data_IF_726376454862
#
_entry.id   IF_726376454862
#
_cell.length_a   1.000
_cell.length_b   1.000
_cell.length_c   1.000
_cell.angle_alpha   90.00
_cell.angle_beta   90.00
_cell.angle_gamma   90.00
#
_symmetry.space_group_name_H-M   'P 1'
#
loop_
_entity.id
_entity.type
_entity.pdbx_description
1 polymer ?
#
# COMPACT_ATOMS: atom_id res chain seq x y z
N UNK A 1 -7.34 21.54 27.41
CA UNK A 1 -8.57 20.42 28.07
C UNK A 1 -9.91 20.98 28.12
N UNK A 2 -10.90 20.76 26.66
CA UNK A 2 -12.11 20.91 26.89
C UNK A 2 -12.72 19.64 25.66
N UNK A 3 -11.60 19.22 25.03
CA UNK A 3 -11.94 18.51 23.71
C UNK A 3 -12.05 17.03 24.30
N UNK A 4 -12.15 16.39 25.31
CA UNK A 4 -12.21 15.17 25.47
C UNK A 4 -12.97 14.82 27.10
N UNK A 5 -14.11 14.50 27.06
CA UNK A 5 -15.06 14.14 28.32
C UNK A 5 -14.71 12.65 28.39
N UNK A 6 -14.41 12.21 29.76
CA UNK A 6 -14.30 10.96 30.40
C UNK A 6 -15.23 10.85 31.66
N UNK A 7 -16.52 10.56 30.80
CA UNK A 7 -17.68 10.41 31.68
C UNK A 7 -18.12 9.25 32.57
N UNK A 8 -17.08 8.04 32.27
CA UNK A 8 -17.34 7.04 32.83
C UNK A 8 -15.93 5.53 33.17
N UNK A 9 -14.82 6.91 33.37
CA UNK A 9 -13.41 6.08 33.26
C UNK A 9 -12.54 4.89 32.53
N UNK A 10 -13.57 5.03 31.27
CA UNK A 10 -13.62 3.89 30.52
C UNK A 10 -14.08 4.20 29.24
N UNK A 11 -14.62 5.24 28.46
CA UNK A 11 -14.45 6.05 27.06
C UNK A 11 -14.59 7.47 27.26
N UNK A 12 -13.34 7.76 26.38
CA UNK A 12 -12.99 8.92 25.50
C UNK A 12 -14.00 9.55 24.85
N UNK A 13 -14.71 10.70 24.83
CA UNK A 13 -15.23 11.24 23.70
C UNK A 13 -14.80 12.37 23.19
N UNK A 14 -14.65 12.69 21.83
CA UNK A 14 -14.01 14.06 20.90
C UNK A 14 -15.20 14.85 21.30
N UNK A 15 -15.26 15.93 21.85
CA UNK A 15 -16.27 16.86 22.12
C UNK A 15 -16.38 17.68 20.46
N UNK A 16 -15.35 17.51 19.82
CA UNK A 16 -15.46 18.23 18.45
C UNK A 16 -16.28 16.78 16.97
N UNK A 17 -15.43 15.78 17.21
CA UNK A 17 -16.38 15.38 16.08
C UNK A 17 -16.60 14.36 16.60
N UNK A 18 -17.04 13.80 18.07
CA UNK A 18 -17.83 13.01 18.76
C UNK A 18 -18.17 11.49 18.96
N UNK A 19 -16.82 11.19 18.02
CA UNK A 19 -17.01 9.64 18.39
C UNK A 19 -16.55 9.39 19.66
N UNK A 20 -16.53 7.94 19.56
CA UNK A 20 -16.48 7.20 21.16
C UNK A 20 -15.08 6.39 20.91
N UNK A 21 -14.24 5.88 22.19
CA UNK A 21 -13.31 5.09 22.34
C UNK A 21 -13.67 4.55 23.14
N UNK A 22 -13.35 2.96 23.37
CA UNK A 22 -13.41 2.34 24.66
C UNK A 22 -11.70 1.78 24.89
N UNK A 23 -11.29 3.15 25.80
CA UNK A 23 -10.26 2.66 25.82
C UNK A 23 -9.21 1.28 26.93
N UNK A 24 -10.23 0.74 26.88
CA UNK A 24 -10.17 -0.90 27.52
C UNK A 24 -9.28 -1.55 26.31
N UNK A 25 -10.52 -1.46 25.35
CA UNK A 25 -10.10 -2.30 24.06
C UNK A 25 -9.67 -1.66 22.49
N UNK A 26 -9.37 -0.71 23.18
CA UNK A 26 -9.06 0.15 22.25
C UNK A 26 -9.90 0.25 20.85
N UNK A 27 -10.89 0.05 20.89
CA UNK A 27 -11.78 0.10 19.49
C UNK A 27 -12.69 1.25 20.28
N UNK A 28 -13.16 1.94 18.52
CA UNK A 28 -13.72 2.93 18.85
C UNK A 28 -15.29 2.02 18.59
N UNK A 29 -16.22 2.92 19.65
CA UNK A 29 -17.74 2.43 20.08
C UNK A 29 -19.04 2.89 19.53
N UNK A 30 -18.54 4.37 19.12
CA UNK A 30 -19.67 4.90 17.83
C UNK A 30 -17.73 5.80 17.07
N UNK A 31 -18.49 5.24 15.23
CA UNK A 31 -18.86 3.99 15.25
C UNK A 31 -18.50 2.62 15.29
N UNK A 32 -19.25 1.92 16.16
CA UNK A 32 -18.89 0.09 16.50
C UNK A 32 -18.49 -0.52 15.33
N UNK A 33 -17.41 -1.31 15.70
CA UNK A 33 -16.78 -1.82 14.67
C UNK A 33 -15.71 -2.15 13.38
N UNK A 34 -15.50 -0.81 13.76
CA UNK A 34 -14.64 0.82 12.67
C UNK A 34 -13.23 0.31 12.98
N UNK A 35 -12.47 1.48 12.99
CA UNK A 35 -10.83 1.32 13.31
C UNK A 35 -10.41 0.81 14.29
N UNK A 36 -9.47 0.19 14.52
CA UNK A 36 -8.68 -0.14 15.97
C UNK A 36 -7.57 1.43 16.16
N UNK A 37 -7.72 1.87 17.24
CA UNK A 37 -6.72 3.01 17.93
C UNK A 37 -5.45 1.78 18.71
N UNK A 38 -4.05 1.80 18.33
CA UNK A 38 -3.22 0.75 18.76
C UNK A 38 -3.25 1.51 20.40
N UNK A 39 -2.57 0.91 21.20
CA UNK A 39 -2.30 1.41 22.09
C UNK A 39 -1.26 2.76 22.37
N UNK A 40 -1.39 3.74 22.77
CA UNK A 40 -0.36 4.86 23.01
C UNK A 40 1.00 4.37 23.36
N UNK A 41 2.21 4.31 22.84
CA UNK A 41 3.64 3.96 23.58
C UNK A 41 3.32 5.53 24.32
N UNK A 42 3.54 5.47 25.58
CA UNK A 42 3.77 6.87 26.43
C UNK A 42 5.62 6.63 26.33
N UNK A 43 6.37 7.37 25.75
CA UNK A 43 7.51 7.43 26.06
C UNK A 43 7.94 8.67 26.87
N UNK A 44 8.78 8.25 28.21
CA UNK A 44 8.85 9.17 29.23
C UNK A 44 10.44 9.50 28.42
N UNK A 45 10.83 10.97 28.33
CA UNK A 45 12.04 11.16 27.45
C UNK A 45 12.96 11.78 28.96
N UNK A 46 14.06 11.28 28.99
CA UNK A 46 15.00 11.98 29.90
C UNK A 46 14.59 12.73 30.67
N UNK A 47 13.80 13.88 30.33
CA UNK A 47 13.85 14.96 31.42
C UNK A 47 12.68 15.32 32.01
N UNK A 48 11.96 14.03 31.90
CA UNK A 48 10.50 13.77 32.44
C UNK A 48 9.50 14.57 31.15
N UNK A 49 9.92 14.99 30.25
CA UNK A 49 8.97 14.74 29.14
C UNK A 49 8.14 13.71 29.01
N UNK A 50 6.62 13.98 28.21
CA UNK A 50 6.15 13.00 28.15
C UNK A 50 5.72 13.00 26.85
N UNK A 51 6.23 12.15 25.55
CA UNK A 51 5.69 11.82 24.57
C UNK A 51 5.01 10.89 24.26
N UNK A 52 3.83 11.03 23.53
CA UNK A 52 2.57 10.43 23.51
C UNK A 52 2.95 9.68 21.62
N UNK A 53 3.57 8.61 20.99
CA UNK A 53 3.64 8.08 19.63
C UNK A 53 2.45 7.81 19.09
N UNK A 54 2.32 8.44 18.41
CA UNK A 54 0.82 8.23 17.54
C UNK A 54 1.55 6.95 16.51
N UNK A 55 1.33 5.35 16.89
CA UNK A 55 0.93 4.12 16.40
C UNK A 55 0.15 4.88 14.52
N UNK A 56 0.76 4.38 13.79
CA UNK A 56 -0.36 4.56 12.29
C UNK A 56 -1.01 3.38 12.00
N UNK A 57 -2.41 3.24 12.66
CA UNK A 57 -3.05 2.18 12.45
C UNK A 57 -2.86 1.85 11.17
N UNK A 58 -2.83 0.61 10.68
CA UNK A 58 -2.88 -0.10 9.33
C UNK A 58 -4.30 0.81 8.41
N UNK A 59 -4.49 0.68 7.52
CA UNK A 59 -4.97 1.65 6.88
C UNK A 59 -6.54 0.46 6.31
N UNK A 60 -7.54 0.66 6.72
CA UNK A 60 -8.71 -0.21 6.57
C UNK A 60 -8.86 -0.60 5.20
N UNK A 61 -8.38 0.23 4.13
CA UNK A 61 -8.15 -0.68 2.99
C UNK A 61 -7.13 -2.37 2.74
N UNK A 62 -6.12 -1.83 3.31
CA UNK A 62 -5.55 -3.40 3.52
C UNK A 62 -6.00 -4.41 3.66
N UNK A 63 -6.82 -4.45 4.69
CA UNK A 63 -7.72 -5.75 5.09
C UNK A 63 -8.05 -6.17 3.81
N UNK A 64 -7.84 -7.57 3.74
CA UNK A 64 -8.34 -8.43 2.59
C UNK A 64 -8.07 -8.10 0.96
N UNK A 65 -6.39 -7.90 0.87
CA UNK A 65 -6.22 -7.83 -0.60
C UNK A 65 -6.52 -8.62 -1.63
N UNK A 66 -6.84 -7.72 -2.93
CA UNK A 66 -7.37 -8.73 -4.01
C UNK A 66 -6.05 -8.65 -5.41
N UNK A 67 -5.86 -9.50 -5.91
CA UNK A 67 -5.03 -9.69 -6.66
C UNK A 67 -5.58 -8.61 -8.08
N UNK A 68 -4.46 -8.11 -8.08
CA UNK A 68 -5.32 -7.72 -9.60
C UNK A 68 -5.47 -8.15 -11.11
N UNK A 69 -6.50 -7.63 -11.85
CA UNK A 69 -6.78 -8.49 -13.31
C UNK A 69 -6.83 -6.97 -13.77
N UNK A 70 -6.55 -7.67 -15.50
CA UNK A 70 -6.69 -6.18 -16.21
C UNK A 70 -7.94 -6.17 -16.77
N UNK A 71 -7.87 -4.58 -17.13
CA UNK A 71 -9.17 -3.96 -17.76
C UNK A 71 -9.29 -3.90 -19.09
N UNK A 72 -10.62 -4.23 -19.65
CA UNK A 72 -10.78 -4.29 -21.15
C UNK A 72 -11.07 -2.78 -21.59
N UNK A 73 -10.73 -2.43 -22.80
CA UNK A 73 -10.92 -0.92 -23.46
C UNK A 73 -12.59 -0.64 -22.82
N UNK A 74 -12.92 0.17 -22.37
CA UNK A 74 -14.53 0.72 -21.95
C UNK A 74 -15.60 0.05 -21.00
N UNK A 75 -14.70 -1.13 -20.31
CA UNK A 75 -14.74 -2.09 -18.69
C UNK A 75 -15.28 -0.86 -18.11
N UNK A 76 -14.30 0.18 -17.50
CA UNK A 76 -14.17 1.19 -16.68
C UNK A 76 -15.04 2.14 -17.32
N UNK A 77 -15.35 3.17 -17.11
CA UNK A 77 -16.21 4.43 -17.47
C UNK A 77 -16.72 5.71 -16.03
N UNK A 78 -16.21 6.44 -16.26
CA UNK A 78 -16.64 7.55 -15.34
C UNK A 78 -17.29 8.99 -16.45
N UNK A 79 -18.99 9.20 -16.20
CA UNK A 79 -19.38 9.77 -16.89
C UNK A 79 -19.73 11.08 -15.32
N UNK A 80 -19.57 12.26 -15.73
CA UNK A 80 -19.91 13.30 -14.78
C UNK A 80 -21.35 14.09 -15.27
N UNK A 81 -21.91 13.75 -14.70
CA UNK A 81 -23.85 14.50 -15.05
C UNK A 81 -23.73 15.81 -14.33
N UNK A 82 -23.74 16.27 -13.45
CA UNK A 82 -23.76 17.53 -13.12
C UNK A 82 -23.27 17.86 -11.62
N UNK A 83 -22.78 18.80 -11.21
CA UNK A 83 -21.97 18.93 -9.57
C UNK A 83 -21.45 17.85 -9.28
N UNK A 84 -21.68 17.06 -8.12
CA UNK A 84 -21.58 16.19 -7.32
C UNK A 84 -21.80 14.58 -8.39
N UNK A 85 -22.37 14.86 -8.80
CA UNK A 85 -23.55 13.68 -9.65
C UNK A 85 -22.63 13.06 -10.56
N UNK A 86 -21.97 11.87 -10.18
CA UNK A 86 -21.32 10.81 -11.55
C UNK A 86 -21.88 9.69 -11.65
N UNK A 87 -21.93 8.88 -12.58
CA UNK A 87 -22.18 7.33 -13.12
C UNK A 87 -20.71 7.03 -13.31
N UNK A 88 -20.34 5.89 -12.47
CA UNK A 88 -19.29 4.84 -12.48
C UNK A 88 -19.48 3.69 -13.40
N UNK A 89 -19.08 2.95 -14.63
CA UNK A 89 -19.35 1.88 -14.42
C UNK A 89 -17.95 1.26 -14.75
N UNK A 90 -19.09 0.14 -14.03
CA UNK A 90 -17.49 -1.05 -13.84
C UNK A 90 -18.06 -2.12 -14.35
N UNK A 91 -17.26 -2.81 -15.45
CA UNK A 91 -17.59 -3.92 -16.23
C UNK A 91 -19.44 -3.64 -16.91
N UNK A 92 -20.17 -4.67 -16.22
CA UNK A 92 -21.54 -4.68 -15.98
C UNK A 92 -22.55 -4.22 -15.11
N UNK A 93 -21.79 -3.51 -14.42
CA UNK A 93 -21.86 -2.98 -12.62
C UNK A 93 -21.89 -1.26 -13.52
N UNK A 94 -23.00 -0.08 -12.33
CA UNK A 94 -23.33 0.92 -12.51
C UNK A 94 -23.36 1.43 -11.19
N UNK A 95 -22.45 2.39 -10.93
CA UNK A 95 -23.11 2.70 -9.61
C UNK A 95 -23.12 4.73 -9.71
N UNK A 96 -24.20 5.14 -9.04
CA UNK A 96 -24.23 6.51 -8.76
C UNK A 96 -23.66 7.52 -8.07
N UNK A 97 -23.41 8.48 -8.10
CA UNK A 97 -22.88 9.42 -6.82
C UNK A 97 -23.82 10.62 -6.43
N UNK A 98 -24.53 11.05 -5.32
CA UNK A 98 -24.79 12.23 -5.09
C UNK A 98 -25.91 12.84 -5.73
N UNK A 99 -26.35 12.30 -6.13
CA UNK A 99 -27.61 12.42 -7.56
C UNK A 99 -28.24 14.25 -7.17
N UNK A 100 -27.82 14.80 -7.32
CA UNK A 100 -29.27 16.12 -7.61
C UNK A 100 -29.16 16.92 -9.29
N UNK A 101 -30.11 16.35 -9.75
CA UNK A 101 -29.99 16.66 -11.43
C UNK A 101 -31.57 17.23 -11.55
N UNK A 102 -32.06 17.67 -10.38
CA UNK A 102 -33.50 18.54 -10.61
C UNK A 102 -33.75 19.53 -9.52
N UNK A 103 -34.02 20.62 -9.74
CA UNK A 103 -34.55 21.52 -8.86
C UNK A 103 -33.39 22.27 -8.25
N UNK A 104 -33.40 23.27 -7.16
CA UNK A 104 -32.45 24.45 -6.56
C UNK A 104 -32.16 23.27 -5.25
N UNK A 105 -30.84 23.88 -4.75
CA UNK A 105 -30.38 23.19 -3.24
C UNK A 105 -30.45 24.58 -2.74
N UNK A 106 -29.99 24.11 -0.96
CA UNK A 106 -29.92 25.10 0.13
C UNK A 106 -30.81 26.28 -0.27
N UNK A 107 -32.36 25.66 0.63
CA UNK A 107 -33.69 26.61 0.18
C UNK A 107 -33.50 28.08 -1.40
N UNK A 108 -32.95 27.60 -1.93
CA UNK A 108 -33.06 28.18 -3.59
C UNK A 108 -31.74 28.90 -3.63
N UNK A 109 -31.09 28.93 -2.49
CA UNK A 109 -29.41 29.43 -2.61
C UNK A 109 -28.76 28.82 -4.16
N UNK A 110 -29.25 28.15 -4.20
CA UNK A 110 -27.70 26.90 -5.40
C UNK A 110 -28.67 26.73 -6.25
N UNK A 111 -28.55 26.74 -7.77
CA UNK A 111 -28.99 25.87 -8.56
C UNK A 111 -27.72 25.10 -9.98
N UNK A 112 -28.24 24.06 -10.34
CA UNK A 112 -27.25 23.64 -11.33
C UNK A 112 -26.93 24.51 -12.45
N UNK A 113 -25.51 24.76 -12.30
CA UNK A 113 -24.76 25.23 -13.19
C UNK A 113 -24.93 24.55 -14.84
N UNK A 114 -24.79 23.28 -14.95
CA UNK A 114 -24.82 22.66 -16.24
C UNK A 114 -26.38 22.05 -16.04
N UNK A 115 -26.94 21.86 -17.53
CA UNK A 115 -27.99 20.93 -16.94
C UNK A 115 -27.89 19.25 -17.45
N UNK A 116 -28.35 18.63 -16.74
CA UNK A 116 -28.02 17.13 -16.79
C UNK A 116 -28.58 16.33 -18.13
N UNK A 117 -28.04 15.58 -18.55
CA UNK A 117 -28.50 15.06 -19.61
C UNK A 117 -29.71 14.35 -19.55
N UNK A 118 -30.90 14.55 -20.38
CA UNK A 118 -31.83 13.97 -21.16
C UNK A 118 -32.62 12.64 -20.04
N UNK A 119 -31.55 11.77 -20.66
CA UNK A 119 -31.74 10.54 -20.02
C UNK A 119 -31.27 10.16 -18.49
N UNK A 120 -31.28 10.88 -17.66
CA UNK A 120 -30.72 11.08 -16.67
C UNK A 120 -31.45 10.31 -15.37
N UNK A 121 -32.47 10.30 -15.72
CA UNK A 121 -33.63 9.14 -15.14
C UNK A 121 -33.40 7.89 -15.22
N UNK A 122 -33.52 7.81 -16.63
CA UNK A 122 -33.10 6.46 -17.04
C UNK A 122 -31.52 5.72 -16.84
N UNK A 123 -30.62 6.85 -16.38
CA UNK A 123 -29.39 6.56 -16.17
C UNK A 123 -29.63 5.70 -14.71
N UNK A 124 -29.98 6.51 -13.69
CA UNK A 124 -29.99 6.52 -12.28
C UNK A 124 -31.13 5.23 -12.39
N UNK A 125 -32.18 4.94 -12.66
CA UNK A 125 -32.90 3.35 -13.09
C UNK A 125 -32.25 2.29 -13.23
N UNK A 126 -30.96 2.57 -13.96
CA UNK A 126 -30.11 1.25 -14.10
C UNK A 126 -29.08 1.34 -13.86
N UNK A 127 -28.77 1.98 -12.69
CA UNK A 127 -27.66 1.68 -11.65
C UNK A 127 -27.94 0.78 -10.88
N UNK A 128 -27.12 -0.18 -10.44
CA UNK A 128 -27.22 -1.28 -9.44
C UNK A 128 -27.28 -0.75 -8.07
N UNK A 129 -26.25 0.45 -8.04
CA UNK A 129 -26.29 1.14 -6.51
C UNK A 129 -26.29 2.42 -6.53
N UNK A 130 -26.54 3.17 -5.67
CA UNK A 130 -26.19 4.51 -5.24
C UNK A 130 -25.35 5.01 -4.19
N UNK A 131 -24.39 5.73 -4.31
CA UNK A 131 -23.65 6.34 -2.88
C UNK A 131 -24.29 7.54 -2.88
N UNK A 132 -24.79 7.76 -1.51
CA UNK A 132 -24.58 9.12 -0.63
C UNK A 132 -24.04 9.72 0.21
N UNK A 133 -22.95 10.76 0.12
CA UNK A 133 -22.16 10.76 0.60
C UNK A 133 -22.41 11.98 1.86
N UNK A 134 -23.70 12.42 1.94
CA UNK A 134 -24.37 13.34 2.81
C UNK A 134 -25.41 13.81 2.98
N UNK A 135 -25.92 15.00 3.89
CA UNK A 135 -27.42 15.33 4.03
C UNK A 135 -27.61 16.60 3.27
N UNK A 136 -27.06 16.56 2.75
CA UNK A 136 -27.31 18.07 2.02
C UNK A 136 -27.72 18.31 0.81
N UNK A 137 -28.45 19.33 0.12
CA UNK A 137 -29.74 19.34 -0.46
C UNK A 137 -28.83 19.35 -2.23
N UNK A 138 -27.49 19.54 -2.04
CA UNK A 138 -26.76 19.65 -3.20
C UNK A 138 -26.28 17.78 -3.44
N UNK A 139 -26.22 17.31 -2.69
CA UNK A 139 -26.03 15.68 -2.44
C UNK A 139 -26.90 14.90 -2.59
N UNK A 140 -27.64 15.20 -1.94
CA UNK A 140 -29.16 14.74 -0.74
C UNK A 140 -30.51 14.92 -1.28
N UNK A 141 -30.66 15.07 -2.78
CA UNK A 141 -31.31 16.00 -4.01
C UNK A 141 -33.02 15.19 -3.79
N UNK A 142 -33.71 15.22 -2.63
CA UNK A 142 -35.27 14.64 -2.32
C UNK A 142 -36.21 14.78 -3.73
N UNK A 143 -36.08 15.94 -4.82
CA UNK A 143 -36.90 16.48 -6.00
C UNK A 143 -36.29 15.10 -6.87
N UNK A 144 -34.78 15.23 -7.29
CA UNK A 144 -34.12 13.91 -7.98
C UNK A 144 -35.03 12.21 -7.44
N UNK A 145 -34.55 12.08 -6.10
CA UNK A 145 -35.20 10.93 -5.40
C UNK A 145 -36.47 10.75 -5.71
N UNK A 146 -37.63 11.43 -5.33
CA UNK A 146 -38.87 11.51 -5.33
C UNK A 146 -39.02 10.71 -6.77
N UNK A 147 -38.79 11.42 -7.95
CA UNK A 147 -39.40 10.64 -9.26
C UNK A 147 -38.30 9.57 -9.77
N UNK A 148 -37.01 9.22 -8.83
CA UNK A 148 -36.51 7.81 -8.85
C UNK A 148 -37.55 6.86 -8.10
N UNK A 149 -37.61 7.17 -7.01
CA UNK A 149 -38.53 6.26 -6.14
C UNK A 149 -39.77 5.84 -6.77
N UNK A 150 -40.58 6.37 -7.65
CA UNK A 150 -41.82 6.33 -8.44
C UNK A 150 -41.44 5.54 -9.67
N UNK A 151 -39.85 5.16 -9.95
CA UNK A 151 -39.47 4.43 -11.53
C UNK A 151 -39.16 2.74 -10.57
N UNK A 152 -37.90 2.48 -9.63
CA UNK A 152 -37.42 1.96 -8.98
C UNK A 152 -36.81 2.35 -7.55
N UNK A 153 -38.34 2.09 -6.94
CA UNK A 153 -37.74 2.49 -5.16
C UNK A 153 -37.42 1.56 -4.60
N UNK A 154 -36.44 0.17 -5.04
CA UNK A 154 -36.05 -0.60 -4.48
C UNK A 154 -34.03 -0.61 -5.13
N UNK A 155 -34.11 0.55 -5.74
CA UNK A 155 -32.58 0.60 -5.84
C UNK A 155 -31.68 0.41 -4.63
N UNK A 156 -30.51 0.05 -4.50
CA UNK A 156 -30.01 -0.06 -3.48
C UNK A 156 -29.17 1.39 -3.45
N UNK A 157 -29.50 2.07 -2.14
CA UNK A 157 -28.63 2.94 -1.88
C UNK A 157 -27.83 2.94 -0.33
N UNK A 158 -27.04 3.37 -0.76
CA UNK A 158 -25.79 3.05 0.27
C UNK A 158 -25.37 4.46 1.17
N UNK A 159 -25.06 4.91 2.25
CA UNK A 159 -24.70 5.63 2.89
C UNK A 159 -23.43 5.40 3.89
N UNK A 160 -22.65 6.49 4.86
CA UNK A 160 -22.40 6.43 5.84
C UNK A 160 -22.88 6.20 7.62
N UNK A 161 -22.93 5.86 8.44
CA UNK A 161 -23.41 5.37 9.57
C UNK A 161 -23.17 6.96 10.64
N UNK A 162 -23.19 8.09 10.09
CA UNK A 162 -23.04 8.97 10.37
C UNK A 162 -24.19 9.42 11.55
N UNK A 163 -23.33 10.20 12.68
CA UNK A 163 -23.81 10.25 13.72
C UNK A 163 -25.41 11.44 13.36
N UNK A 164 -25.39 12.45 12.20
CA UNK A 164 -26.63 12.95 12.00
C UNK A 164 -27.31 11.97 10.43
N UNK A 165 -27.98 11.35 10.64
CA UNK A 165 -28.46 10.13 9.71
C UNK A 165 -28.91 10.71 7.91
N UNK A 166 -27.49 10.60 7.28
CA UNK A 166 -28.15 11.14 5.88
C UNK A 166 -29.40 11.47 5.52
N UNK A 167 -30.37 10.56 5.59
CA UNK A 167 -31.38 10.30 5.22
C UNK A 167 -33.07 10.91 6.67
N UNK A 168 -32.69 12.04 7.41
CA UNK A 168 -32.71 12.41 8.34
C UNK A 168 -34.39 12.97 7.99
N UNK A 169 -34.91 13.46 7.06
CA UNK A 169 -36.07 14.22 6.80
C UNK A 169 -36.74 13.19 5.54
N UNK A 170 -36.50 12.18 5.41
CA UNK A 170 -36.78 10.69 4.49
C UNK A 170 -38.45 10.76 4.10
N UNK A 171 -39.09 10.91 5.65
CA UNK A 171 -40.54 10.84 6.11
C UNK A 171 -41.22 12.14 5.59
N UNK A 172 -40.82 13.34 5.75
CA UNK A 172 -41.25 14.59 5.72
C UNK A 172 -41.09 15.06 4.07
N UNK A 173 -40.02 14.24 3.47
CA UNK A 173 -40.04 14.62 2.09
C UNK A 173 -40.74 13.92 1.11
N UNK A 174 -41.85 12.88 1.41
CA UNK A 174 -42.90 12.30 0.85
C UNK A 174 -42.12 11.23 -0.06
N UNK A 175 -40.56 11.11 -0.23
CA UNK A 175 -39.75 10.21 -0.82
C UNK A 175 -40.01 8.52 -0.40
N UNK A 176 -40.28 7.94 -1.44
CA UNK A 176 -40.49 6.31 -0.75
C UNK A 176 -39.47 5.19 -1.54
N UNK A 177 -38.56 5.15 -0.75
CA UNK A 177 -37.39 4.55 -0.65
C UNK A 177 -37.62 3.10 -0.02
N UNK A 178 -37.57 1.90 -0.87
CA UNK A 178 -37.35 0.53 0.13
C UNK A 178 -36.11 -0.15 0.50
N UNK A 179 -34.76 0.24 -0.21
CA UNK A 179 -33.74 -0.20 0.25
C UNK A 179 -32.46 0.93 0.31
N UNK A 180 -32.57 1.32 1.73
CA UNK A 180 -31.72 2.05 2.19
C UNK A 180 -30.44 1.28 3.34
N UNK A 181 -29.13 1.19 2.77
CA UNK A 181 -28.20 0.73 3.37
C UNK A 181 -27.12 1.68 3.87
N UNK A 182 -27.65 1.27 5.94
CA UNK A 182 -26.57 2.78 6.11
C UNK A 182 -25.24 1.32 6.42
N UNK A 183 -24.60 1.53 6.20
CA UNK A 183 -23.21 0.42 6.33
C UNK A 183 -22.19 1.04 7.26
N UNK A 184 -21.27 0.38 8.36
CA UNK A 184 -19.97 1.08 9.30
C UNK A 184 -18.60 1.56 8.05
N UNK A 185 -18.26 2.67 8.85
CA UNK A 185 -17.31 2.96 8.36
C UNK A 185 -15.82 1.85 8.03
N UNK A 186 -14.90 1.98 7.19
CA UNK A 186 -14.00 1.24 7.24
C UNK A 186 -14.28 -0.03 6.66
N UNK A 187 -15.07 -0.78 6.62
CA UNK A 187 -15.86 -1.50 6.47
C UNK A 187 -15.91 -2.16 5.29
N UNK A 188 -15.19 -2.76 4.34
CA UNK A 188 -15.65 -3.90 3.16
C UNK A 188 -16.45 -3.84 2.57
N UNK A 189 -18.13 -3.33 1.92
CA UNK A 189 -19.05 -3.54 1.12
C UNK A 189 -18.91 -4.87 0.03
N UNK A 190 -19.45 -5.86 -0.33
CA UNK A 190 -18.80 -6.91 -1.50
C UNK A 190 -20.23 -6.45 -2.18
N UNK A 191 -20.15 -5.89 -3.29
CA UNK A 191 -20.97 -6.05 -4.46
C UNK A 191 -21.31 -7.03 -5.10
N UNK A 192 -19.84 -7.27 -5.83
CA UNK A 192 -19.80 -8.85 -6.57
C UNK A 192 -18.25 -9.35 -6.11
N UNK A 193 -17.84 -10.79 -6.74
CA UNK A 193 -16.32 -11.09 -7.11
C UNK A 193 -15.18 -10.00 -7.84
N UNK A 194 -15.67 -9.03 -8.48
CA UNK A 194 -14.98 -7.70 -9.03
C UNK A 194 -14.89 -6.48 -8.09
N UNK A 195 -16.25 -6.02 -7.17
CA UNK A 195 -16.57 -5.35 -7.50
C UNK A 195 -16.68 -4.92 -5.61
N UNK A 196 -15.66 -4.07 -4.81
CA UNK A 196 -16.58 -3.57 -3.33
C UNK A 196 -16.14 -2.32 -3.10
N UNK A 197 -16.76 -1.69 -2.06
CA UNK A 197 -16.41 -0.42 -1.73
C UNK A 197 -16.46 -0.27 -0.22
N UNK A 198 -15.99 0.93 0.16
CA UNK A 198 -15.67 0.92 1.48
C UNK A 198 -16.13 2.61 1.70
N UNK A 199 -16.90 2.54 2.99
CA UNK A 199 -17.29 4.12 3.39
C UNK A 199 -16.15 4.61 4.15
N UNK A 200 -15.74 5.54 4.14
CA UNK A 200 -14.86 6.37 5.37
C UNK A 200 -15.69 7.82 5.69
N UNK A 201 -14.98 8.20 7.30
CA UNK A 201 -15.25 9.31 7.62
C UNK A 201 -14.44 10.59 7.29
N UNK A 202 -15.05 11.40 6.58
CA UNK A 202 -14.21 12.41 6.46
C UNK A 202 -13.52 13.20 7.74
N UNK A 203 -12.16 13.83 7.38
CA UNK A 203 -11.34 14.35 8.54
C UNK A 203 -11.63 15.77 9.03
N UNK A 204 -12.89 16.02 8.17
CA UNK A 204 -13.15 18.03 8.40
C UNK A 204 -14.79 18.05 8.89
N UNK A 205 -15.31 17.29 8.35
CA UNK A 205 -16.74 17.06 9.26
C UNK A 205 -17.73 15.74 9.25
N UNK A 206 -16.62 15.02 9.89
CA UNK A 206 -16.95 13.81 10.68
C UNK A 206 -18.52 13.15 10.80
N UNK A 207 -18.98 14.18 11.47
CA UNK A 207 -20.65 14.17 12.03
C UNK A 207 -21.41 13.61 11.25
N UNK A 208 -21.54 14.40 9.64
CA UNK A 208 -22.28 14.36 8.65
C UNK A 208 -21.18 14.05 6.96
N UNK A 209 -20.01 14.09 7.02
CA UNK A 209 -19.27 14.21 6.06
C UNK A 209 -19.08 12.34 5.24
N UNK A 210 -18.95 11.82 4.13
CA UNK A 210 -18.35 10.74 3.80
C UNK A 210 -17.73 10.55 2.95
N UNK A 211 -16.02 9.84 2.76
CA UNK A 211 -15.57 9.69 1.61
C UNK A 211 -15.86 8.25 1.31
N UNK A 212 -15.71 7.58 -0.20
CA UNK A 212 -16.04 6.02 -0.48
C UNK A 212 -14.53 5.63 -1.70
N UNK A 213 -14.23 4.67 -1.13
CA UNK A 213 -13.29 3.75 -2.04
C UNK A 213 -13.81 3.13 -2.38
N UNK A 214 -13.98 2.88 -4.00
CA UNK A 214 -14.20 1.99 -5.00
C UNK A 214 -12.87 1.54 -4.98
N UNK A 215 -13.34 -0.20 -5.18
CA UNK A 215 -12.17 -1.39 -5.65
C UNK A 215 -12.56 -2.07 -6.57
N UNK A 216 -12.12 -2.00 -7.75
CA UNK A 216 -12.61 -2.62 -8.77
C UNK A 216 -11.43 -3.10 -9.82
N UNK A 217 -11.44 -4.88 -9.77
CA UNK A 217 -10.20 -5.59 -10.50
C UNK A 217 -8.65 -4.21 -10.70
N UNK A 218 -8.31 -4.09 -9.02
CA UNK A 218 -7.26 -3.38 -8.97
C UNK A 218 -5.73 -3.27 -10.06
N UNK A 219 -5.79 -2.35 -10.56
CA UNK A 219 -5.14 -2.82 -12.21
C UNK A 219 -3.63 -1.92 -12.32
N UNK A 220 -3.72 -0.85 -11.62
CA UNK A 220 -2.08 0.54 -11.66
C UNK A 220 -0.82 -0.31 -10.86
N UNK A 221 -0.98 -1.13 -10.07
CA UNK A 221 0.25 -1.84 -9.46
C UNK A 221 0.79 -2.65 -10.56
N UNK A 222 0.06 -3.69 -11.37
CA UNK A 222 0.36 -4.93 -11.66
C UNK A 222 0.42 -4.31 -12.83
N UNK A 223 0.13 -3.39 -13.73
CA UNK A 223 0.01 -2.81 -15.61
C UNK A 223 1.58 -1.93 -15.04
N UNK A 224 1.84 -1.42 -14.10
CA UNK A 224 3.02 -0.79 -13.51
C UNK A 224 4.49 -1.38 -13.94
N UNK A 225 4.13 -2.78 -12.51
CA UNK A 225 5.13 -3.56 -12.80
C UNK A 225 5.65 -4.24 -13.93
N UNK A 226 4.05 -4.91 -15.23
CA UNK A 226 4.37 -5.13 -16.04
C UNK A 226 5.42 -4.43 -16.80
N UNK A 227 4.68 -3.19 -16.88
CA UNK A 227 5.47 -2.40 -17.92
C UNK A 227 6.82 -2.49 -17.42
N UNK A 228 7.47 -1.79 -16.41
CA UNK A 228 9.07 -1.38 -15.43
C UNK A 228 9.72 -3.10 -16.46
N UNK A 229 9.09 -4.41 -15.78
CA UNK A 229 9.58 -5.40 -15.79
C UNK A 229 10.18 -5.27 -17.74
N UNK A 230 8.88 -4.86 -18.67
CA UNK A 230 8.86 -5.07 -20.05
C UNK A 230 10.18 -3.74 -20.76
N UNK A 231 10.65 -2.72 -19.74
CA UNK A 231 10.96 -1.50 -20.05
C UNK A 231 12.87 -2.49 -19.94
N UNK A 232 12.98 -2.82 -18.31
CA UNK A 232 14.24 -3.28 -17.89
C UNK A 232 14.55 -4.88 -18.84
N UNK A 233 13.34 -5.71 -19.35
CA UNK A 233 14.15 -6.72 -20.44
C UNK A 233 14.43 -5.68 -21.97
N UNK A 234 13.52 -4.73 -22.35
CA UNK A 234 14.24 -4.29 -23.45
C UNK A 234 15.40 -3.62 -23.47
N UNK A 235 15.60 -2.85 -22.57
CA UNK A 235 17.21 -2.30 -21.93
C UNK A 235 17.81 -3.15 -21.99
N UNK A 236 18.01 -4.28 -21.86
CA UNK A 236 19.13 -5.36 -21.42
C UNK A 236 19.52 -5.74 -22.82
N UNK A 237 18.53 -6.14 -23.68
CA UNK A 237 18.67 -6.13 -25.16
C UNK A 237 19.02 -5.28 -25.74
N UNK A 238 18.62 -4.15 -25.92
CA UNK A 238 19.15 -3.08 -26.94
C UNK A 238 20.73 -2.91 -26.26
N UNK A 239 21.09 -3.00 -25.23
CA UNK A 239 22.44 -2.76 -24.66
C UNK A 239 23.56 -3.81 -25.16
N UNK A 240 22.74 -5.14 -25.28
CA UNK A 240 23.49 -6.46 -25.34
C UNK A 240 23.95 -6.33 -27.19
N UNK A 241 22.34 -5.63 -28.11
CA UNK A 241 22.65 -5.49 -29.72
C UNK A 241 23.35 -4.03 -30.14
N UNK A 242 23.92 -3.23 -28.83
CA UNK A 242 24.61 -1.78 -29.49
C UNK A 242 25.80 -2.66 -29.19
N UNK A 243 26.07 -3.04 -28.03
CA UNK A 243 27.80 -3.46 -27.82
C UNK A 243 27.86 -4.48 -28.01
N UNK A 244 27.03 -5.41 -28.74
CA UNK A 244 27.51 -6.32 -29.44
C UNK A 244 28.82 -7.36 -28.63
N UNK A 245 28.79 -7.68 -27.62
CA UNK A 245 29.66 -8.31 -26.84
C UNK A 245 29.74 -10.12 -27.48
N UNK A 246 30.97 -10.62 -27.59
CA UNK A 246 31.13 -12.06 -28.20
C UNK A 246 30.07 -13.28 -27.64
N UNK A 247 30.09 -12.90 -25.96
CA UNK A 247 28.68 -13.83 -25.46
C UNK A 247 28.24 -13.10 -24.05
N UNK A 248 27.23 -13.43 -23.73
CA UNK A 248 26.67 -12.42 -22.90
C UNK A 248 25.67 -13.46 -21.90
N UNK A 249 26.07 -13.19 -20.87
CA UNK A 249 25.65 -14.41 -19.44
C UNK A 249 24.65 -13.45 -18.40
N UNK A 250 23.45 -13.44 -18.70
CA UNK A 250 22.13 -13.10 -17.38
C UNK A 250 22.70 -13.62 -16.21
N UNK A 251 23.39 -13.33 -15.33
CA UNK A 251 23.59 -13.47 -13.89
C UNK A 251 22.72 -12.77 -12.71
N UNK A 252 23.32 -11.48 -12.83
CA UNK A 252 22.11 -10.75 -11.91
C UNK A 252 21.39 -10.58 -12.28
N UNK A 253 20.51 -10.46 -10.70
CA UNK A 253 18.73 -10.41 -10.63
C UNK A 253 18.13 -11.42 -11.00
N UNK A 254 18.44 -12.53 -11.21
CA UNK A 254 17.49 -13.68 -11.54
C UNK A 254 17.64 -14.79 -10.84
N UNK A 255 17.31 -14.34 -9.33
CA UNK A 255 17.77 -15.06 -7.83
C UNK A 255 15.96 -15.33 -7.54
N UNK A 256 15.95 -16.39 -6.69
CA UNK A 256 14.63 -16.88 -6.30
C UNK A 256 14.77 -16.66 -4.25
N UNK A 257 13.66 -15.88 -3.76
CA UNK A 257 13.64 -15.79 -2.89
C UNK A 257 13.30 -17.23 -2.22
N UNK A 258 13.94 -17.92 -1.25
CA UNK A 258 14.32 -19.63 -0.44
C UNK A 258 14.06 -19.50 0.76
N UNK A 259 13.97 -17.84 1.35
CA UNK A 259 13.41 -17.96 2.33
C UNK A 259 11.87 -17.83 3.53
N UNK A 260 11.60 -19.01 4.19
CA UNK A 260 9.87 -19.22 4.05
C UNK A 260 9.25 -17.74 4.40
N UNK A 261 9.91 -16.72 5.52
CA UNK A 261 9.15 -15.56 5.59
C UNK A 261 9.28 -14.81 4.89
N UNK A 262 10.04 -15.11 3.30
CA UNK A 262 9.92 -14.30 2.09
C UNK A 262 8.57 -14.74 0.87
N UNK A 263 7.73 -15.83 1.62
CA UNK A 263 6.60 -16.27 0.77
C UNK A 263 6.19 -14.76 -0.06
N UNK A 264 5.84 -13.93 0.56
CA UNK A 264 4.76 -13.13 0.05
C UNK A 264 5.40 -12.39 -1.09
N UNK A 265 7.25 -12.27 -0.85
CA UNK A 265 7.96 -11.40 -1.97
C UNK A 265 7.99 -12.43 -2.86
N UNK A 266 8.17 -13.84 -2.78
CA UNK A 266 8.38 -14.45 -3.84
C UNK A 266 6.92 -14.77 -4.94
N UNK A 267 5.96 -14.50 -4.38
CA UNK A 267 4.45 -14.71 -5.01
C UNK A 267 4.28 -13.35 -5.69
N UNK A 268 4.53 -12.60 -5.29
CA UNK A 268 4.10 -10.56 -5.53
C UNK A 268 5.53 -9.93 -6.40
N UNK A 269 6.11 -10.48 -6.15
CA UNK A 269 7.74 -9.76 -7.20
C UNK A 269 7.60 -10.56 -8.03
N UNK A 270 6.92 -10.72 -9.22
CA UNK A 270 7.32 -11.30 -10.14
C UNK A 270 8.34 -10.61 -11.26
N UNK A 271 9.45 -11.42 -11.25
CA UNK A 271 10.41 -10.99 -11.78
C UNK A 271 10.61 -11.72 -13.97
N UNK A 272 11.83 -10.83 -14.11
CA UNK A 272 11.94 -11.06 -15.83
C UNK A 272 12.72 -12.95 -15.50
N UNK A 273 12.51 -13.83 -16.50
CA UNK A 273 12.87 -14.97 -16.66
C UNK A 273 14.37 -14.95 -17.67
N UNK A 274 15.02 -15.31 -17.04
CA UNK A 274 16.64 -15.37 -18.37
C UNK A 274 16.78 -15.49 -19.82
N UNK A 275 15.65 -16.87 -19.64
CA UNK A 275 15.27 -17.33 -21.07
C UNK A 275 14.45 -16.52 -21.97
N UNK A 276 13.86 -15.77 -21.21
CA UNK A 276 12.94 -15.00 -22.27
C UNK A 276 14.06 -13.80 -23.04
N UNK A 277 15.57 -13.24 -21.81
CA UNK A 277 15.98 -12.47 -21.80
C UNK A 277 16.93 -13.33 -23.36
N UNK A 278 17.17 -14.21 -23.19
CA UNK A 278 18.29 -14.60 -23.85
C UNK A 278 17.63 -15.51 -25.48
N UNK A 279 16.38 -15.37 -25.33
CA UNK A 279 15.82 -15.90 -27.03
C UNK A 279 15.41 -13.77 -26.97
N UNK A 280 15.11 -12.74 -26.98
CA UNK A 280 14.66 -11.60 -27.16
C UNK A 280 16.41 -11.10 -27.74
N UNK A 281 17.61 -11.29 -26.93
CA UNK A 281 18.92 -11.13 -27.89
C UNK A 281 19.20 -11.85 -28.89
N UNK A 282 19.15 -13.36 -28.86
CA UNK A 282 19.36 -14.27 -29.95
C UNK A 282 18.13 -13.59 -31.12
N UNK A 283 16.78 -13.15 -30.88
CA UNK A 283 16.17 -12.45 -32.32
C UNK A 283 16.85 -11.34 -32.66
N UNK A 284 17.62 -10.81 -32.35
CA UNK A 284 18.23 -9.18 -32.38
C UNK A 284 19.59 -9.46 -32.56
N UNK A 285 20.16 -10.33 -32.42
CA UNK A 285 21.42 -10.13 -32.55
C UNK A 285 22.48 -11.66 -32.83
N UNK A 286 23.87 -11.76 -33.49
CA UNK A 286 24.19 -12.99 -34.00
C UNK A 286 24.75 -13.27 -31.96
N UNK A 287 24.41 -12.62 -30.77
CA UNK A 287 25.59 -12.60 -29.37
C UNK A 287 25.36 -14.18 -29.19
N UNK A 288 25.86 -15.13 -29.04
CA UNK A 288 25.90 -15.98 -28.06
C UNK A 288 25.73 -15.61 -26.52
N UNK A 289 24.37 -16.48 -25.77
CA UNK A 289 23.64 -16.40 -24.52
C UNK A 289 23.66 -17.83 -23.94
N UNK A 290 24.11 -17.75 -22.48
CA UNK A 290 24.82 -18.56 -21.61
C UNK A 290 24.03 -18.24 -20.46
N UNK A 291 23.15 -18.98 -19.52
CA UNK A 291 22.83 -18.98 -18.67
C UNK A 291 23.34 -19.16 -17.53
N UNK A 292 23.99 -19.42 -16.67
CA UNK A 292 24.53 -20.36 -16.11
C UNK A 292 23.85 -21.19 -14.76
N UNK A 293 24.02 -22.49 -14.94
CA UNK A 293 23.45 -23.49 -13.48
C UNK A 293 24.64 -23.95 -12.96
N UNK A 294 23.75 -23.98 -11.77
CA UNK A 294 24.66 -25.10 -10.66
C UNK A 294 25.32 -25.63 -11.16
N UNK A 295 26.68 -26.08 -11.21
CA UNK A 295 27.97 -26.82 -11.82
C UNK A 295 27.63 -26.84 -13.58
N UNK A 296 27.09 -25.84 -13.95
CA UNK A 296 27.51 -25.71 -15.75
C UNK A 296 28.85 -25.08 -15.71
N UNK A 297 29.41 -25.42 -17.06
CA UNK A 297 30.88 -25.24 -16.97
C UNK A 297 30.54 -24.19 -18.55
N UNK A 298 31.08 -23.29 -18.84
CA UNK A 298 31.11 -22.29 -19.93
C UNK A 298 32.84 -22.47 -19.88
N UNK A 299 33.12 -23.33 -21.13
CA UNK A 299 34.84 -23.11 -21.78
C UNK A 299 35.09 -21.98 -22.86
N UNK A 300 35.02 -20.20 -22.48
CA UNK A 300 35.32 -19.44 -22.88
C UNK A 300 36.28 -19.68 -23.93
N UNK A 301 37.52 -19.85 -23.80
CA UNK A 301 38.28 -20.13 -24.57
C UNK A 301 37.86 -20.88 -26.32
N UNK A 302 36.98 -21.83 -25.90
CA UNK A 302 36.27 -22.56 -27.06
C UNK A 302 35.25 -21.78 -27.78
N UNK A 303 34.66 -21.26 -26.97
CA UNK A 303 33.43 -20.51 -27.39
C UNK A 303 34.17 -19.79 -28.25
N UNK A 304 35.07 -18.54 -27.76
CA UNK A 304 35.36 -17.67 -28.45
C UNK A 304 36.88 -17.99 -29.81
N UNK A 305 36.77 -19.60 -29.95
CA UNK A 305 37.26 -20.04 -30.94
C UNK A 305 36.11 -20.57 -32.13
N UNK A 306 34.84 -21.02 -31.80
CA UNK A 306 34.27 -21.51 -32.52
C UNK A 306 33.09 -21.34 -30.87
N UNK A 307 31.88 -20.44 -31.58
CA UNK A 307 30.33 -20.28 -30.84
C UNK A 307 29.78 -22.00 -31.13
N UNK A 308 29.86 -22.48 -32.02
CA UNK A 308 28.96 -23.90 -31.82
C UNK A 308 29.84 -24.98 -31.36
N UNK A 309 30.65 -24.80 -30.99
CA UNK A 309 31.57 -25.94 -30.46
C UNK A 309 30.29 -26.56 -28.88
N UNK A 310 30.02 -27.71 -29.21
CA UNK A 310 29.09 -28.65 -28.49
C UNK A 310 29.79 -28.81 -27.02
N UNK A 311 31.31 -28.72 -27.28
CA UNK A 311 31.92 -28.75 -25.27
C UNK A 311 32.26 -27.26 -24.86
N UNK A 312 31.80 -26.62 -25.51
CA UNK A 312 32.15 -25.07 -25.46
C UNK A 312 30.97 -24.52 -23.72
N UNK A 313 30.04 -25.66 -23.92
CA UNK A 313 29.00 -25.93 -22.19
C UNK A 313 28.93 -26.68 -22.77
N UNK A 314 29.38 -26.69 -20.50
CA UNK A 314 29.12 -28.37 -20.27
C UNK A 314 28.01 -28.41 -19.39
N UNK A 315 27.14 -29.02 -19.62
CA UNK A 315 26.03 -29.13 -18.30
C UNK A 315 26.32 -30.00 -17.10
N UNK A 316 25.45 -29.88 -16.17
CA UNK A 316 26.14 -30.66 -14.72
C UNK A 316 25.21 -31.53 -15.24
N UNK A 317 25.78 -33.39 -14.51
CA UNK A 317 25.12 -34.51 -14.70
C UNK A 317 23.84 -34.65 -14.45
N UNK A 318 22.92 -35.23 -15.21
CA UNK A 318 21.69 -35.60 -15.16
C UNK A 318 21.17 -35.66 -13.84
N UNK A 319 20.03 -34.88 -13.10
CA UNK A 319 19.98 -35.29 -11.61
C UNK A 319 20.42 -34.66 -10.33
N UNK A 320 21.58 -33.48 -11.15
CA UNK A 320 21.90 -32.84 -10.17
C UNK A 320 20.99 -31.65 -10.04
N UNK A 321 21.47 -31.73 -8.24
CA UNK A 321 20.14 -30.66 -7.31
C UNK A 321 20.51 -29.86 -7.66
N UNK A 322 19.38 -28.99 -8.17
CA UNK A 322 19.76 -27.45 -8.74
C UNK A 322 19.06 -26.45 -7.21
N UNK A 323 18.05 -27.39 -6.24
CA UNK A 323 17.74 -26.30 -5.10
C UNK A 323 18.06 -27.12 -4.19
N UNK A 324 17.79 -26.57 -2.97
CA UNK A 324 18.09 -27.37 -1.52
C UNK A 324 16.87 -27.29 -1.20
N UNK A 325 16.78 -28.08 -0.40
CA UNK A 325 15.28 -29.44 0.25
C UNK A 325 15.04 -28.38 1.97
N UNK A 326 16.08 -28.45 2.39
CA UNK A 326 16.00 -27.53 3.66
C UNK A 326 16.92 -26.84 3.71
N UNK A 327 17.17 -26.01 4.73
CA UNK A 327 18.04 -24.75 5.00
C UNK A 327 18.20 -24.47 6.47
N UNK A 328 19.92 -24.33 7.40
CA UNK A 328 19.86 -24.56 8.92
C UNK A 328 19.96 -23.10 8.73
N UNK A 329 18.88 -22.29 9.18
CA UNK A 329 19.04 -21.19 10.13
C UNK A 329 19.42 -20.93 11.11
N UNK A 330 19.71 -21.57 12.03
CA UNK A 330 20.02 -21.81 13.55
C UNK A 330 21.48 -20.35 13.76
N UNK A 331 22.75 -21.40 13.15
CA UNK A 331 23.66 -20.82 13.02
C UNK A 331 23.84 -18.67 12.66
N UNK A 332 23.07 -18.82 11.55
CA UNK A 332 22.45 -16.86 11.38
C UNK A 332 21.61 -16.73 12.74
N UNK A 333 20.62 -17.23 13.18
CA UNK A 333 20.09 -16.63 13.62
C UNK A 333 20.30 -16.20 15.10
N UNK A 334 21.16 -17.25 15.67
CA UNK A 334 22.10 -17.26 17.10
C UNK A 334 22.64 -15.34 16.97
N UNK A 335 23.53 -15.35 16.01
CA UNK A 335 24.03 -14.35 15.65
C UNK A 335 23.34 -12.69 15.51
N UNK A 336 21.99 -13.05 15.00
CA UNK A 336 21.38 -11.79 15.16
C UNK A 336 20.92 -12.03 16.46
N UNK A 337 19.96 -12.83 17.03
CA UNK A 337 19.72 -12.92 18.12
C UNK A 337 20.53 -12.33 19.09
N UNK A 338 21.53 -12.66 19.53
CA UNK A 338 22.89 -12.22 20.37
C UNK A 338 22.94 -10.38 20.62
N UNK A 339 22.23 -9.73 19.74
CA UNK A 339 22.08 -8.21 19.81
C UNK A 339 20.94 -7.99 20.23
N UNK A 340 19.65 -8.84 20.33
CA UNK A 340 18.31 -8.63 21.15
C UNK A 340 18.53 -7.99 22.32
N UNK A 341 19.04 -8.58 22.93
CA UNK A 341 19.18 -8.17 24.69
C UNK A 341 20.03 -7.43 24.62
N UNK A 342 20.91 -6.82 23.95
CA UNK A 342 22.00 -6.07 24.59
C UNK A 342 22.01 -4.48 25.09
N UNK A 343 22.59 -4.20 26.01
CA UNK A 343 21.88 -3.13 27.02
C UNK A 343 22.44 -2.08 26.04
N UNK A 344 22.96 -1.60 25.54
CA UNK A 344 22.78 -0.47 24.60
C UNK A 344 21.30 -0.17 24.21
N UNK A 345 20.95 -1.28 24.04
CA UNK A 345 19.06 -1.02 23.35
C UNK A 345 17.79 -0.53 24.79
N UNK A 346 18.25 -0.74 25.92
CA UNK A 346 17.96 -0.46 26.90
C UNK A 346 17.90 1.29 27.10
N UNK A 347 18.61 2.40 26.54
CA UNK A 347 18.77 3.38 26.59
C UNK A 347 18.13 3.81 25.30
N UNK A 348 16.84 4.66 25.10
CA UNK A 348 16.35 5.46 24.02
C UNK A 348 17.36 6.31 22.86
N UNK A 349 18.44 6.98 23.86
CA UNK A 349 19.19 7.47 23.43
C UNK A 349 20.16 6.74 22.60
N UNK A 350 20.46 5.77 22.21
CA UNK A 350 21.33 4.94 21.20
C UNK A 350 21.22 5.39 19.67
N UNK A 351 19.78 5.89 19.75
CA UNK A 351 19.50 6.54 18.25
C UNK A 351 20.38 7.85 17.76
N UNK A 352 20.12 8.88 18.89
CA UNK A 352 21.30 9.73 18.46
C UNK A 352 22.88 9.47 18.37
N UNK A 353 22.92 8.56 19.44
CA UNK A 353 24.42 7.97 19.24
C UNK A 353 24.71 7.60 18.21
N UNK A 354 24.04 6.38 17.64
CA UNK A 354 24.25 6.07 15.83
C UNK A 354 24.46 6.53 14.73
N UNK A 355 23.28 7.49 15.15
CA UNK A 355 23.12 8.99 13.94
C UNK A 355 24.34 9.88 13.98
N UNK A 356 25.15 10.26 15.23
CA UNK A 356 25.96 10.81 15.43
C UNK A 356 26.85 10.39 14.80
N UNK A 357 27.24 8.77 14.86
CA UNK A 357 28.23 7.88 14.81
C UNK A 357 28.17 7.70 13.38
N UNK A 358 27.11 7.97 12.30
CA UNK A 358 27.47 7.76 11.20
C UNK A 358 27.10 9.38 10.42
N UNK A 359 27.10 9.91 11.15
CA UNK A 359 27.87 11.33 10.01
C UNK A 359 26.93 12.52 9.38
N UNK A 360 25.13 11.35 9.38
CA UNK A 360 24.87 11.98 8.37
C UNK A 360 23.79 13.53 9.31
N UNK A 361 24.32 14.44 8.28
CA UNK A 361 23.65 15.70 8.55
C UNK A 361 22.89 16.40 7.72
N UNK A 362 21.84 17.49 7.71
CA UNK A 362 21.93 18.92 6.97
C UNK A 362 20.22 18.27 5.72
N UNK A 363 19.98 17.49 6.52
CA UNK A 363 19.39 16.75 5.63
C UNK A 363 17.02 16.83 5.99
N UNK A 364 16.66 17.08 5.34
CA UNK A 364 15.12 17.20 5.90
C UNK A 364 14.72 16.34 5.43
N UNK A 365 14.30 14.83 6.52
CA UNK A 365 13.71 13.73 6.15
C UNK A 365 12.82 12.94 6.89
N UNK A 366 11.27 13.00 7.27
CA UNK A 366 11.22 12.19 7.60
C UNK A 366 10.48 10.76 7.20
N UNK A 367 11.34 9.56 8.03
CA UNK A 367 11.20 8.56 7.56
C UNK A 367 11.07 7.20 8.86
N UNK A 368 10.03 6.74 8.63
CA UNK A 368 9.75 5.48 9.33
C UNK A 368 9.78 4.25 8.75
N UNK A 369 10.70 3.89 9.82
CA UNK A 369 11.61 2.60 9.19
C UNK A 369 10.77 1.40 10.50
N UNK A 370 9.85 0.29 9.42
CA UNK A 370 9.80 -0.95 10.30
C UNK A 370 10.57 -1.78 10.02
N UNK A 371 11.51 -2.53 10.99
CA UNK A 371 12.13 -3.40 10.60
C UNK A 371 12.05 -4.49 12.03
N UNK A 372 12.60 -5.92 11.63
CA UNK A 372 12.85 -6.85 12.66
C UNK A 372 14.17 -6.88 13.64
N UNK A 373 13.68 -6.70 14.90
CA UNK A 373 14.18 -6.53 15.95
C UNK A 373 15.93 -6.81 15.97
N UNK A 374 15.68 -8.24 16.28
CA UNK A 374 17.20 -8.75 16.03
C UNK A 374 17.80 -8.52 14.34
N UNK A 375 17.31 -7.93 13.42
CA UNK A 375 18.45 -7.79 12.48
C UNK A 375 18.90 -5.83 12.81
N UNK A 376 17.73 -5.06 12.70
CA UNK A 376 17.79 -3.40 13.11
C UNK A 376 19.01 -3.33 14.03
N UNK A 377 18.93 -4.35 15.68
CA UNK A 377 20.01 -4.38 16.40
C UNK A 377 20.94 -4.61 16.09
N UNK A 378 21.07 -5.98 15.10
CA UNK A 378 22.36 -6.66 14.86
C UNK A 378 23.12 -5.09 14.08
N UNK A 379 22.37 -4.84 12.74
CA UNK A 379 23.44 -3.68 11.88
C UNK A 379 23.50 -2.52 13.22
N UNK A 380 22.60 -1.71 13.63
CA UNK A 380 23.17 -0.81 14.32
C UNK A 380 24.62 -1.10 15.39
N UNK A 381 24.27 -2.36 16.03
CA UNK A 381 25.01 -2.71 17.23
C UNK A 381 26.57 -2.50 16.35
N UNK A 382 26.71 -3.68 15.30
CA UNK A 382 28.02 -3.40 14.47
C UNK A 382 28.40 -2.35 13.18
N UNK A 383 27.98 -1.60 13.71
CA UNK A 383 27.37 0.05 12.61
C UNK A 383 27.70 -0.51 11.16
N UNK A 384 27.14 -2.14 10.87
CA UNK A 384 26.71 -2.44 9.27
C UNK A 384 26.07 -1.17 8.54
N UNK A 385 25.97 -1.78 7.16
CA UNK A 385 25.24 -0.51 5.60
C UNK A 385 24.36 -1.34 5.98
N UNK A 386 23.03 -0.06 5.80
CA UNK A 386 21.91 -0.52 5.62
C UNK A 386 21.08 -1.67 4.55
N UNK A 387 21.89 -2.08 3.64
CA UNK A 387 21.73 -2.77 2.88
C UNK A 387 21.09 -4.21 3.23
N UNK A 388 21.66 -4.39 4.55
CA UNK A 388 21.54 -5.73 5.42
C UNK A 388 19.88 -5.67 6.05
N UNK A 389 19.69 -4.07 5.80
CA UNK A 389 18.59 -4.18 6.46
C UNK A 389 17.15 -3.90 4.94
N UNK A 390 17.54 -3.23 4.08
CA UNK A 390 16.42 -2.65 2.63
C UNK A 390 16.61 -4.04 1.80
N UNK A 391 17.98 -4.48 1.58
CA UNK A 391 17.60 -5.58 0.40
C UNK A 391 17.16 -6.75 1.26
N UNK A 392 17.06 -7.35 2.50
CA UNK A 392 17.13 -8.68 2.78
C UNK A 392 15.53 -8.66 3.37
N UNK A 393 14.48 -8.11 2.63
CA UNK A 393 13.30 -8.03 2.90
C UNK A 393 12.69 -7.63 4.39
N UNK A 394 13.47 -7.58 5.44
CA UNK A 394 13.47 -7.57 6.39
C UNK A 394 13.07 -5.93 7.00
N UNK A 395 12.82 -4.61 5.91
CA UNK A 395 12.24 -3.59 6.59
C UNK A 395 11.21 -2.61 5.86
N UNK A 396 10.26 -2.30 6.75
CA UNK A 396 9.29 -1.70 5.54
C UNK A 396 9.46 0.15 5.89
N UNK A 397 9.42 0.49 4.80
CA UNK A 397 10.00 2.61 4.80
C UNK A 397 8.88 3.04 4.32
N UNK A 398 8.39 4.20 4.89
CA UNK A 398 7.54 4.68 4.80
C UNK A 398 7.98 6.26 4.59
N UNK A 399 8.31 7.56 3.60
CA UNK A 399 8.60 8.66 3.85
C UNK A 399 8.22 9.21 3.54
N UNK A 400 8.14 10.69 4.28
CA UNK A 400 7.05 11.93 3.61
C UNK A 400 7.52 13.08 3.63
N UNK A 401 7.69 13.60 2.38
CA UNK A 401 7.27 13.23 0.97
C UNK A 401 7.80 12.02 0.89
N UNK A 402 7.15 11.02 -0.18
CA UNK A 402 7.35 9.63 -0.92
C UNK A 402 8.29 10.10 -1.84
N UNK A 403 9.63 10.76 -1.76
CA UNK A 403 10.73 11.17 -2.59
C UNK A 403 11.48 10.12 -2.76
N UNK A 404 12.66 9.64 -3.30
CA UNK A 404 13.35 9.21 -3.75
C UNK A 404 15.17 9.94 -3.20
N UNK A 405 15.41 9.74 -1.98
CA UNK A 405 16.61 10.48 -1.40
C UNK A 405 17.76 9.91 -1.33
N UNK A 406 18.34 10.29 -2.73
CA UNK A 406 19.45 9.25 -3.24
C UNK A 406 20.98 9.14 -2.20
N UNK A 407 21.03 10.53 -1.55
CA UNK A 407 21.75 11.11 -0.68
C UNK A 407 21.91 10.15 0.45
N UNK A 408 20.92 10.10 1.35
CA UNK A 408 20.49 9.93 1.98
C UNK A 408 20.40 7.83 1.78
N UNK A 409 20.24 7.77 0.79
CA UNK A 409 20.33 5.88 1.08
C UNK A 409 21.84 5.68 0.49
N UNK A 410 22.36 6.69 -0.49
CA UNK A 410 24.08 5.99 -0.57
C UNK A 410 24.84 6.39 0.83
N UNK A 411 24.27 7.20 1.76
CA UNK A 411 25.23 7.99 2.92
C UNK A 411 25.09 6.40 3.36
N UNK A 412 23.79 5.61 3.72
CA UNK A 412 23.97 4.04 4.69
C UNK A 412 24.38 3.08 3.76
N UNK A 413 24.62 3.24 2.62
CA UNK A 413 25.24 2.24 1.69
C UNK A 413 26.57 1.71 1.68
N UNK A 414 27.43 3.31 1.67
CA UNK A 414 29.10 3.35 0.97
C UNK A 414 29.31 4.20 2.04
N UNK A 415 28.74 5.03 2.87
CA UNK A 415 29.31 6.04 3.48
C UNK A 415 29.64 6.18 5.37
N UNK A 416 29.24 5.03 5.91
CA UNK A 416 29.37 4.70 6.90
C UNK A 416 30.86 4.69 7.30
N UNK A 417 30.96 4.90 8.70
CA UNK A 417 32.74 4.58 9.50
C UNK A 417 32.88 3.48 9.29
N UNK A 418 34.06 3.19 8.91
CA UNK A 418 34.74 1.73 8.64
C UNK A 418 34.96 1.25 10.17
N UNK A 419 34.75 1.69 11.10
CA UNK A 419 34.60 1.58 12.35
C UNK A 419 33.36 1.41 13.14
N UNK A 420 32.48 0.73 14.06
CA UNK A 420 31.59 0.29 14.46
C UNK A 420 31.70 1.58 15.86
N UNK A 421 30.40 1.84 16.07
CA UNK A 421 29.92 3.19 17.10
C UNK A 421 30.96 2.06 18.32
N UNK A 422 31.54 3.52 19.30
CA UNK A 422 31.94 2.91 20.64
C UNK A 422 30.74 3.15 21.30
N UNK A 423 30.32 2.06 21.50
CA UNK A 423 29.08 1.53 22.49
C UNK A 423 29.52 1.71 23.68
N UNK A 424 30.41 1.06 24.22
CA UNK A 424 31.55 1.11 25.58
C UNK A 424 31.50 2.78 26.14
N UNK A 425 31.89 3.68 25.26
CA UNK A 425 31.76 4.95 25.66
C UNK A 425 30.36 5.54 26.03
N UNK A 426 29.27 4.81 24.91
CA UNK A 426 27.90 5.37 25.15
C UNK A 426 27.15 4.95 26.25
N UNK A 427 27.44 3.81 26.87
CA UNK A 427 27.27 2.67 28.34
C UNK A 427 28.02 3.68 29.07
N UNK A 428 29.10 3.77 29.53
CA UNK A 428 29.45 4.82 30.02
C UNK A 428 28.96 5.99 30.52
N UNK A 429 28.38 6.33 29.39
CA UNK A 429 27.61 8.27 29.76
C UNK A 429 26.27 8.14 30.21
N UNK A 430 26.05 6.97 29.90
CA UNK A 430 24.16 6.13 30.58
C UNK A 430 24.48 6.01 31.69
N UNK A 431 25.12 5.07 31.95
CA UNK A 431 25.13 4.41 33.53
C UNK A 431 25.32 5.89 34.63
#
# INVERSE_FOLDING_TARGET
>A
MRDIEDLDGRSVKCTKHNWKLDVSTMKYTNPPGSFCQDELVVEMDENNGLCLVELNPPNPWDSDPRSPEELAFGEVQITYLTHACMDLKLGDKRMAFDPWLIGPAFARGWWLLHEPPSDWLERLCKADLIYISHMHSDHLSYPTLKQLSQRRPDIPIYVGDTERPVFWNLNHSGVQLTNINVVPFGIWQQVDKNLRFMILMDGVHPEMDTCIIVEYKEEWKAQFIKAERRKLLNYKAQLVKDLQPRIYCPFAGYFVEAHPSDKYIKETNTKNDPNQLNNLIKKNSNVVTWTPRPGATLDLGRMLKDPTDSKGIVEPPEGTKIYKDSWDFEPYLKTLNSSVRDSIFLHSSWIKEYFTWAGFKNYNLVVRIRSRVDVIRHVVKNGLLWDDLYIGFQTRLQRDPDIYHHLFWNHFQIKLPLTPPNWKLFLMRCG
#
